data_IF_038920091229
#
_entry.id   IF_038920091229
#
_cell.length_a   1.000
_cell.length_b   1.000
_cell.length_c   1.000
_cell.angle_alpha   90.00
_cell.angle_beta   90.00
_cell.angle_gamma   90.00
#
_symmetry.space_group_name_H-M   'P 1'
#
loop_
_entity.id
_entity.type
_entity.pdbx_description
1 polymer ?
#
# COMPACT_ATOMS: atom_id res chain seq x y z
N UNK A 1 -26.32 -5.44 27.35
CA UNK A 1 -25.58 -5.24 26.31
C UNK A 1 -26.00 -5.74 25.06
N UNK A 2 -26.62 -4.43 24.38
CA UNK A 2 -27.10 -5.10 22.57
C UNK A 2 -25.76 -5.65 21.91
N UNK A 3 -26.25 -6.74 21.94
CA UNK A 3 -25.31 -7.13 20.58
C UNK A 3 -25.68 -6.31 19.42
N UNK A 4 -24.54 -5.45 18.88
CA UNK A 4 -24.82 -4.74 17.71
C UNK A 4 -24.62 -6.33 16.46
N UNK A 5 -25.41 -6.62 16.40
CA UNK A 5 -25.12 -7.56 15.18
C UNK A 5 -25.01 -6.67 13.69
N UNK A 6 -23.60 -6.57 13.67
CA UNK A 6 -22.53 -5.99 12.50
C UNK A 6 -23.28 -6.39 11.36
N UNK A 7 -24.92 -5.77 10.63
CA UNK A 7 -25.60 -6.12 9.63
C UNK A 7 -24.38 -5.91 8.48
N UNK A 8 -24.17 -7.61 7.61
CA UNK A 8 -22.98 -7.37 7.06
C UNK A 8 -23.52 -6.53 5.67
N UNK A 9 -22.79 -5.54 5.27
CA UNK A 9 -22.75 -5.03 4.47
C UNK A 9 -23.54 -5.28 3.10
N UNK A 10 -24.75 -4.81 2.10
CA UNK A 10 -25.36 -5.65 1.42
C UNK A 10 -24.32 -5.84 0.51
N UNK A 11 -23.35 -5.23 0.15
CA UNK A 11 -22.51 -5.63 -1.46
C UNK A 11 -21.56 -6.38 -0.59
N UNK A 12 -20.82 -6.81 0.41
CA UNK A 12 -20.47 -7.55 0.89
C UNK A 12 -21.16 -8.86 1.11
N UNK A 13 -22.24 -8.99 1.62
CA UNK A 13 -23.02 -9.94 1.52
C UNK A 13 -23.11 -10.07 0.28
N UNK A 14 -23.09 -9.51 -0.76
CA UNK A 14 -23.41 -9.86 -2.43
C UNK A 14 -21.83 -10.67 -2.91
N UNK A 15 -21.03 -10.25 -2.72
CA UNK A 15 -19.54 -11.19 -2.54
C UNK A 15 -19.61 -12.28 -1.37
N UNK A 16 -19.60 -12.30 -0.75
CA UNK A 16 -19.88 -13.69 -0.01
C UNK A 16 -20.66 -15.18 -0.55
N UNK A 17 -21.97 -14.65 -1.12
CA UNK A 17 -22.49 -15.17 -1.59
C UNK A 17 -22.28 -15.80 -3.08
N UNK A 18 -21.65 -14.93 -3.82
CA UNK A 18 -20.50 -15.39 -5.00
C UNK A 18 -19.31 -16.05 -4.85
N UNK A 19 -19.03 -15.74 -3.50
CA UNK A 19 -17.58 -16.93 -3.12
C UNK A 19 -18.45 -18.24 -2.88
N UNK A 20 -19.14 -18.36 -2.00
CA UNK A 20 -20.00 -19.15 -2.02
C UNK A 20 -20.31 -20.28 -3.20
N UNK A 21 -20.82 -19.29 -3.91
CA UNK A 21 -21.04 -20.14 -5.16
C UNK A 21 -19.95 -20.59 -6.44
N UNK A 22 -18.70 -20.30 -5.87
CA UNK A 22 -17.60 -20.44 -6.75
C UNK A 22 -16.87 -21.45 -6.10
N UNK A 23 -16.77 -21.46 -4.47
CA UNK A 23 -16.13 -22.86 -3.47
C UNK A 23 -14.51 -21.89 -3.42
N UNK A 24 -14.65 -20.66 -3.33
CA UNK A 24 -13.48 -19.99 -3.02
C UNK A 24 -13.68 -18.71 -1.85
N UNK A 25 -12.43 -18.52 -1.40
CA UNK A 25 -12.69 -17.33 -0.48
C UNK A 25 -12.98 -15.98 -0.86
N UNK A 26 -14.28 -15.35 -0.05
CA UNK A 26 -14.37 -14.20 -0.17
C UNK A 26 -13.08 -12.57 -0.31
N UNK A 27 -11.84 -13.27 0.17
CA UNK A 27 -10.53 -12.55 -0.27
C UNK A 27 -10.01 -13.07 -1.67
N UNK A 28 -10.21 -13.83 -1.97
CA UNK A 28 -9.88 -14.45 -3.70
C UNK A 28 -10.29 -13.56 -4.36
N UNK A 29 -11.72 -13.67 -4.57
CA UNK A 29 -13.06 -12.90 -5.06
C UNK A 29 -12.69 -11.35 -4.88
N UNK A 30 -12.22 -10.69 -4.18
CA UNK A 30 -11.71 -9.49 -3.82
C UNK A 30 -10.15 -8.84 -4.50
N UNK A 31 -9.50 -9.90 -4.31
CA UNK A 31 -8.47 -9.81 -5.37
C UNK A 31 -8.23 -10.24 -6.73
N UNK A 32 -9.49 -10.87 -7.08
CA UNK A 32 -9.61 -11.01 -8.70
C UNK A 32 -9.83 -9.90 -9.40
N UNK A 33 -11.08 -9.05 -8.37
CA UNK A 33 -11.57 -7.84 -8.87
C UNK A 33 -10.54 -6.78 -8.81
N UNK A 34 -9.51 -6.44 -7.99
CA UNK A 34 -8.62 -5.89 -7.79
C UNK A 34 -7.68 -5.81 -9.44
N UNK A 35 -7.26 -7.26 -9.33
CA UNK A 35 -6.54 -7.85 -10.63
C UNK A 35 -7.31 -7.44 -11.97
N UNK A 36 -8.06 -7.76 -12.26
CA UNK A 36 -8.97 -7.04 -13.39
C UNK A 36 -9.24 -5.26 -13.43
N UNK A 37 -9.13 -5.02 -12.54
CA UNK A 37 -9.32 -3.04 -12.55
C UNK A 37 -8.17 -2.58 -12.93
N UNK A 38 -6.96 -3.39 -12.39
CA UNK A 38 -5.68 -2.87 -12.34
C UNK A 38 -5.34 -3.06 -14.10
N UNK A 39 -5.68 -4.59 -14.87
CA UNK A 39 -5.66 -4.71 -15.83
C UNK A 39 -5.74 -4.15 -16.64
N UNK A 40 -6.96 -3.58 -16.86
CA UNK A 40 -8.33 -2.43 -17.74
C UNK A 40 -7.46 -1.41 -17.70
N UNK A 41 -7.26 -1.20 -16.00
CA UNK A 41 -6.19 0.40 -16.34
C UNK A 41 -4.84 0.67 -16.69
N UNK A 42 -3.75 -0.56 -16.80
CA UNK A 42 -3.30 -0.70 -17.45
C UNK A 42 -2.88 -0.98 -19.12
N UNK A 43 -4.04 -1.41 -19.66
CA UNK A 43 -4.15 -1.63 -20.93
C UNK A 43 -5.05 -0.10 -21.33
N UNK A 44 -6.03 0.52 -20.32
CA UNK A 44 -6.36 1.94 -21.59
C UNK A 44 -4.90 2.77 -21.50
N UNK A 45 -3.93 2.68 -20.23
CA UNK A 45 -2.71 3.62 -20.37
C UNK A 45 -2.32 3.39 -21.37
N UNK A 46 -1.76 1.98 -21.60
CA UNK A 46 -1.23 1.88 -23.36
C UNK A 46 -2.53 2.53 -24.45
N UNK A 47 -3.57 1.65 -24.40
CA UNK A 47 -4.50 2.99 -25.55
C UNK A 47 -4.58 4.28 -25.33
N UNK A 48 -3.92 4.99 -24.39
CA UNK A 48 -4.14 6.48 -23.89
C UNK A 48 -4.31 7.29 -25.06
N UNK A 49 -4.05 7.43 -26.42
CA UNK A 49 -4.37 8.30 -27.24
C UNK A 49 -5.72 7.87 -28.02
N UNK A 50 -6.50 6.73 -27.66
CA UNK A 50 -6.89 5.99 -28.58
C UNK A 50 -8.71 6.36 -28.00
N UNK A 51 -10.05 7.00 -28.14
CA UNK A 51 -11.09 6.64 -27.25
C UNK A 51 -11.49 5.55 -27.01
N UNK A 52 -11.09 4.52 -27.15
CA UNK A 52 -11.32 3.33 -26.53
C UNK A 52 -10.47 2.96 -25.32
N UNK A 53 -9.64 3.87 -24.96
CA UNK A 53 -8.82 4.25 -23.73
C UNK A 53 -9.70 4.24 -22.60
N UNK A 54 -10.46 5.42 -23.21
CA UNK A 54 -11.51 5.50 -22.10
C UNK A 54 -12.31 4.85 -21.66
N UNK A 55 -12.92 4.29 -23.01
CA UNK A 55 -14.48 3.19 -22.48
C UNK A 55 -13.52 1.69 -21.41
N UNK A 56 -11.97 1.69 -21.58
CA UNK A 56 -11.55 0.43 -21.08
C UNK A 56 -11.37 0.94 -19.34
N UNK A 57 -10.90 2.09 -19.26
CA UNK A 57 -10.85 2.98 -17.83
C UNK A 57 -11.79 2.63 -17.18
N UNK A 58 -13.08 3.13 -17.26
CA UNK A 58 -14.28 3.34 -16.65
C UNK A 58 -14.70 2.37 -15.80
N UNK A 59 -14.64 0.84 -16.22
CA UNK A 59 -14.87 -0.39 -15.67
C UNK A 59 -13.51 -0.56 -14.71
N UNK A 60 -12.73 -0.49 -15.23
CA UNK A 60 -11.40 -0.30 -14.80
C UNK A 60 -11.64 0.56 -13.17
N UNK A 61 -11.73 1.67 -12.80
CA UNK A 61 -12.16 2.07 -11.89
C UNK A 61 -12.74 1.74 -11.20
N UNK A 62 -13.80 1.38 -11.27
CA UNK A 62 -14.81 1.10 -10.47
C UNK A 62 -14.98 0.01 -10.19
N UNK A 63 -14.43 -1.37 -11.01
CA UNK A 63 -13.81 -2.46 -10.48
C UNK A 63 -12.73 -2.47 -9.01
N UNK A 64 -11.69 -1.78 -9.27
CA UNK A 64 -10.83 -1.16 -8.52
C UNK A 64 -11.13 -0.32 -7.24
N UNK A 65 -12.34 0.58 -7.32
CA UNK A 65 -13.02 1.39 -6.21
C UNK A 65 -13.95 0.27 -5.54
N UNK A 66 -14.41 -0.92 -6.28
CA UNK A 66 -15.35 -2.15 -5.29
C UNK A 66 -14.03 -2.76 -4.79
N UNK A 67 -12.93 -3.10 -5.15
CA UNK A 67 -11.35 -3.46 -4.35
C UNK A 67 -11.32 -3.19 -3.35
N UNK A 68 -10.86 -1.96 -2.89
CA UNK A 68 -10.67 -0.95 -1.98
C UNK A 68 -12.02 -0.74 -0.79
N UNK A 69 -13.19 -0.46 -1.72
CA UNK A 69 -14.23 -0.69 -0.50
C UNK A 69 -14.62 -1.82 0.14
N UNK A 70 -14.06 -3.02 -0.41
CA UNK A 70 -14.34 -4.45 0.04
C UNK A 70 -13.44 -4.50 1.73
N UNK A 71 -12.52 -3.89 1.87
CA UNK A 71 -11.67 -3.64 2.53
C UNK A 71 -12.21 -3.02 3.82
N UNK A 72 -13.08 -1.97 3.73
CA UNK A 72 -14.02 -1.49 4.82
C UNK A 72 -14.68 -2.14 5.94
N UNK A 73 -15.23 -3.40 5.62
CA UNK A 73 -15.40 -4.10 7.17
C UNK A 73 -14.32 -4.99 7.53
N UNK A 74 -13.10 -4.94 7.13
CA UNK A 74 -11.92 -5.10 8.07
C UNK A 74 -11.63 -4.02 9.03
N UNK A 75 -11.51 -2.83 8.28
CA UNK A 75 -11.62 -1.74 8.94
C UNK A 75 -12.43 -0.81 9.78
N UNK A 76 -13.79 -1.70 10.04
CA UNK A 76 -14.33 -1.84 11.00
C UNK A 76 -14.19 -2.38 12.18
N UNK A 77 -13.80 -3.56 11.81
CA UNK A 77 -13.07 -4.79 13.01
C UNK A 77 -12.63 -3.75 13.81
N UNK A 78 -11.00 -3.43 12.89
CA UNK A 78 -10.15 -2.44 13.94
C UNK A 78 -10.56 -1.44 14.33
N UNK A 79 -11.36 -0.89 14.29
CA UNK A 79 -12.32 0.35 14.80
C UNK A 79 -11.20 1.60 14.60
N UNK A 80 -10.85 1.72 12.59
CA UNK A 80 -9.96 2.78 12.04
C UNK A 80 -10.88 4.00 11.53
N UNK A 81 -11.53 5.11 11.89
CA UNK A 81 -12.23 5.63 11.35
C UNK A 81 -11.69 6.58 10.23
N UNK A 82 -10.61 6.71 10.16
CA UNK A 82 -10.13 7.35 9.36
C UNK A 82 -9.95 6.24 7.62
N UNK A 83 -9.20 5.37 8.42
CA UNK A 83 -9.91 4.31 7.03
C UNK A 83 -10.80 3.27 6.88
N UNK A 84 -11.94 3.55 7.63
CA UNK A 84 -13.28 3.26 7.00
C UNK A 84 -14.06 4.15 6.31
N UNK A 85 -13.50 6.00 6.65
CA UNK A 85 -14.12 6.93 5.25
C UNK A 85 -13.35 6.39 4.06
N UNK A 86 -12.24 6.38 4.25
CA UNK A 86 -11.31 6.53 2.61
C UNK A 86 -11.72 5.07 1.96
N UNK A 87 -11.55 3.92 2.47
CA UNK A 87 -12.49 2.92 1.78
C UNK A 87 -13.34 2.72 1.43
N UNK A 88 -14.59 3.29 1.89
CA UNK A 88 -15.83 3.50 2.31
C UNK A 88 -16.12 4.79 1.16
N UNK A 89 -15.30 5.81 0.74
CA UNK A 89 -15.12 6.94 -0.32
C UNK A 89 -14.60 6.23 -1.28
N UNK A 90 -13.81 5.47 -1.43
CA UNK A 90 -12.81 4.82 -3.01
C UNK A 90 -14.39 4.23 -4.08
N UNK A 91 -15.27 3.61 -3.63
CA UNK A 91 -16.03 3.20 -4.49
C UNK A 91 -16.91 4.60 -5.49
N UNK A 92 -17.49 5.32 -4.50
CA UNK A 92 -18.06 6.65 -5.02
C UNK A 92 -17.43 7.20 -6.14
N UNK A 93 -15.81 7.14 -5.49
CA UNK A 93 -14.61 8.31 -6.10
C UNK A 93 -14.52 7.40 -7.41
N UNK A 94 -14.39 6.27 -7.11
CA UNK A 94 -14.21 5.21 -8.65
C UNK A 94 -15.46 5.41 -9.69
N UNK A 95 -16.49 5.43 -9.32
CA UNK A 95 -17.78 5.79 -10.04
C UNK A 95 -17.50 7.37 -10.45
N UNK A 96 -17.33 8.29 -9.89
CA UNK A 96 -17.20 9.18 -10.49
C UNK A 96 -16.24 9.63 -11.50
N UNK A 97 -14.78 8.90 -11.52
CA UNK A 97 -13.38 8.57 -12.18
C UNK A 97 -14.24 8.30 -13.44
N UNK A 98 -15.35 6.99 -13.71
CA UNK A 98 -15.45 6.43 -14.48
C UNK A 98 -16.19 7.64 -15.36
N UNK A 99 -17.36 8.19 -14.60
CA UNK A 99 -18.17 9.13 -15.35
C UNK A 99 -17.28 10.55 -15.67
N UNK A 100 -16.47 11.21 -15.29
CA UNK A 100 -15.36 11.60 -15.47
C UNK A 100 -14.60 11.39 -17.21
N UNK A 101 -13.94 10.08 -16.98
CA UNK A 101 -13.21 9.52 -17.86
C UNK A 101 -14.18 9.24 -19.31
N UNK A 102 -15.50 8.50 -19.41
CA UNK A 102 -16.76 8.80 -20.40
C UNK A 102 -16.90 10.05 -20.75
N UNK A 103 -17.41 11.15 -20.25
CA UNK A 103 -17.44 12.47 -20.44
C UNK A 103 -16.79 13.50 -20.95
N UNK A 104 -15.36 13.20 -20.81
CA UNK A 104 -14.24 14.11 -21.31
C UNK A 104 -13.89 13.28 -22.31
N UNK A 105 -14.23 12.27 -22.80
CA UNK A 105 -13.11 11.41 -23.95
C UNK A 105 -11.31 11.20 -23.92
N UNK A 106 -10.99 10.88 -22.48
CA UNK A 106 -9.79 10.67 -22.17
C UNK A 106 -9.04 11.35 -22.93
N UNK A 107 -8.90 12.62 -23.35
CA UNK A 107 -7.39 13.34 -23.88
C UNK A 107 -6.93 14.28 -23.05
N UNK A 108 -7.39 14.13 -21.54
CA UNK A 108 -6.95 15.12 -20.94
C UNK A 108 -5.27 13.71 -20.16
N UNK A 109 -4.14 14.34 -20.68
CA UNK A 109 -2.85 14.08 -20.19
C UNK A 109 -2.74 13.85 -18.87
N UNK A 110 -3.47 14.39 -17.45
CA UNK A 110 -3.42 14.33 -16.52
C UNK A 110 -4.19 12.79 -15.72
N UNK A 111 -5.44 12.80 -16.65
CA UNK A 111 -6.32 11.65 -16.07
C UNK A 111 -5.13 9.99 -16.81
N UNK A 112 -4.93 10.59 -18.10
CA UNK A 112 -4.17 9.47 -18.54
C UNK A 112 -2.95 9.05 -17.83
N UNK A 113 -2.10 10.18 -17.34
CA UNK A 113 -1.25 9.86 -16.26
C UNK A 113 -1.67 9.33 -14.93
N UNK A 114 -2.45 9.34 -14.55
CA UNK A 114 -3.77 8.62 -13.31
C UNK A 114 -3.77 7.29 -13.32
N UNK A 115 -4.34 6.92 -14.48
CA UNK A 115 -4.92 5.16 -14.83
C UNK A 115 -3.42 4.69 -15.05
N UNK A 116 -2.36 5.39 -15.43
CA UNK A 116 -0.99 4.76 -15.40
C UNK A 116 -0.31 4.53 -13.83
N UNK A 117 0.18 5.83 -13.43
CA UNK A 117 0.11 5.77 -11.77
C UNK A 117 -0.47 4.83 -11.26
N UNK A 118 -1.38 4.69 -10.80
CA UNK A 118 -2.19 3.34 -10.13
C UNK A 118 -1.68 2.18 -10.61
N UNK A 119 -2.27 1.74 -11.91
CA UNK A 119 -1.99 0.88 -12.06
C UNK A 119 -0.14 0.31 -11.83
N UNK A 120 0.44 1.02 -12.33
CA UNK A 120 2.17 0.54 -12.38
C UNK A 120 2.62 0.35 -10.69
N UNK A 121 1.94 1.35 -9.83
CA UNK A 121 1.85 1.53 -8.84
C UNK A 121 1.32 -0.12 -7.75
N UNK A 122 0.21 -0.65 -7.95
CA UNK A 122 -0.32 -1.60 -7.26
C UNK A 122 0.01 -2.86 -8.14
N UNK A 123 0.02 -3.32 -9.44
CA UNK A 123 0.68 -3.84 -9.79
C UNK A 123 2.03 -4.88 -9.43
N UNK A 124 2.55 -4.17 -9.24
CA UNK A 124 4.13 -4.61 -8.76
C UNK A 124 4.15 -4.98 -7.10
N UNK A 125 3.19 -4.50 -6.60
CA UNK A 125 3.02 -4.47 -4.45
C UNK A 125 2.46 -5.55 -4.97
N UNK A 126 1.26 -6.51 -5.86
CA UNK A 126 0.77 -7.07 -5.73
C UNK A 126 1.89 -8.62 -6.29
N UNK A 127 2.17 -8.14 -7.12
CA UNK A 127 3.27 -9.24 -7.81
C UNK A 127 4.57 -9.76 -6.33
N UNK A 128 4.83 -9.00 -5.86
CA UNK A 128 5.47 -8.85 -4.24
C UNK A 128 4.60 -9.74 -3.67
N UNK A 129 3.27 -9.47 -2.99
CA UNK A 129 2.64 -10.04 -2.84
C UNK A 129 2.32 -11.50 -2.20
N UNK A 130 1.80 -11.58 -4.10
CA UNK A 130 1.80 -13.20 -5.05
C UNK A 130 2.72 -14.15 -4.92
N UNK A 131 3.87 -13.92 -4.91
CA UNK A 131 4.82 -14.24 -4.86
C UNK A 131 5.91 -14.57 -3.77
N UNK A 132 5.88 -15.71 -3.06
CA UNK A 132 6.61 -15.94 -1.60
C UNK A 132 7.83 -15.24 -1.94
N UNK A 133 8.75 -16.19 -2.34
CA UNK A 133 10.29 -15.56 -2.74
C UNK A 133 10.70 -13.94 -2.21
N UNK A 134 10.05 -13.46 -3.26
CA UNK A 134 9.60 -11.70 -3.06
C UNK A 134 9.32 -11.72 -1.84
N UNK A 135 8.39 -11.49 -1.30
CA UNK A 135 7.73 -11.24 0.01
C UNK A 135 8.54 -11.54 1.10
N UNK A 136 9.03 -13.09 1.20
CA UNK A 136 10.21 -13.18 2.19
C UNK A 136 11.43 -12.51 2.09
N UNK A 137 12.15 -12.75 0.75
CA UNK A 137 13.10 -11.71 0.24
C UNK A 137 13.44 -10.46 1.02
N UNK A 138 12.09 -9.43 0.67
CA UNK A 138 11.77 -8.20 1.18
C UNK A 138 11.58 -7.97 2.37
N UNK A 139 11.25 -8.99 3.34
CA UNK A 139 11.01 -8.98 4.67
C UNK A 139 12.17 -9.22 5.33
N UNK A 140 12.36 -10.37 5.06
CA UNK A 140 14.36 -10.13 6.06
C UNK A 140 14.71 -9.35 5.25
N UNK A 141 15.16 -8.71 3.92
CA UNK A 141 16.05 -7.34 3.93
C UNK A 141 15.38 -6.31 4.92
N UNK A 142 14.63 -5.64 4.76
CA UNK A 142 14.00 -5.14 6.02
C UNK A 142 14.43 -5.37 7.27
N UNK A 143 14.13 -6.79 8.07
CA UNK A 143 14.80 -6.82 8.97
C UNK A 143 16.47 -6.48 9.17
N UNK A 144 17.11 -7.26 8.42
CA UNK A 144 18.71 -7.05 8.71
C UNK A 144 19.36 -5.45 7.84
N UNK A 145 18.30 -4.66 7.33
CA UNK A 145 18.64 -3.19 7.25
C UNK A 145 18.52 -2.55 8.56
N UNK A 146 17.31 -2.93 9.77
CA UNK A 146 17.07 -2.69 10.74
C UNK A 146 17.69 -2.87 11.93
N UNK A 147 18.40 -4.25 11.69
CA UNK A 147 19.39 -4.40 12.63
C UNK A 147 20.92 -3.93 12.05
N UNK A 148 21.40 -3.76 11.52
CA UNK A 148 22.49 -2.91 10.45
C UNK A 148 22.44 -1.62 11.25
N UNK A 149 21.40 -1.26 10.95
CA UNK A 149 21.38 0.18 11.42
C UNK A 149 21.51 0.37 13.33
N UNK A 150 20.75 -0.28 14.24
CA UNK A 150 20.87 -0.22 15.48
C UNK A 150 21.96 -0.80 16.04
N UNK A 151 23.32 -1.86 14.97
CA UNK A 151 24.46 -2.22 15.08
C UNK A 151 25.24 -0.26 15.22
N UNK A 152 25.13 -0.15 14.07
CA UNK A 152 25.49 1.27 13.49
C UNK A 152 25.54 2.23 14.25
N UNK A 153 24.34 2.51 15.51
CA UNK A 153 23.62 3.08 16.13
C UNK A 153 24.63 2.79 17.52
N UNK A 154 25.21 1.67 18.07
CA UNK A 154 25.76 1.53 18.63
C UNK A 154 24.67 0.23 20.02
N UNK A 155 23.89 0.08 19.45
CA UNK A 155 22.46 -0.66 19.97
C UNK A 155 23.08 -1.94 19.59
N UNK A 156 24.27 -2.65 18.83
CA UNK A 156 24.22 -4.18 18.57
C UNK A 156 24.07 -4.89 19.30
N UNK A 157 23.20 -5.40 20.04
CA UNK A 157 22.22 -6.35 20.91
C UNK A 157 20.85 -7.13 20.35
N UNK A 158 21.43 -7.35 19.24
CA UNK A 158 19.78 -8.27 18.42
C UNK A 158 20.09 -8.81 17.60
N UNK A 159 19.28 -9.70 16.91
CA UNK A 159 19.61 -10.82 16.05
C UNK A 159 18.11 -10.99 15.38
N UNK A 160 18.22 -11.38 14.25
CA UNK A 160 17.13 -12.27 13.45
C UNK A 160 17.01 -13.72 13.76
N UNK A 161 15.63 -13.51 14.02
CA UNK A 161 14.72 -14.99 13.97
C UNK A 161 14.91 -15.79 13.04
N UNK A 162 13.92 -16.95 13.12
CA UNK A 162 13.64 -17.94 11.46
C UNK A 162 12.53 -17.15 11.18
N UNK A 163 12.52 -17.31 10.09
CA UNK A 163 11.21 -17.10 8.69
C UNK A 163 10.10 -17.87 9.34
N UNK A 164 8.79 -17.11 9.88
CA UNK A 164 7.99 -17.64 10.08
C UNK A 164 6.39 -17.13 9.56
N UNK A 165 5.48 -17.94 9.50
CA UNK A 165 4.29 -17.94 8.24
C UNK A 165 2.90 -17.81 9.13
N UNK A 166 2.32 -16.86 9.67
CA UNK A 166 1.36 -16.75 10.12
C UNK A 166 -0.09 -17.52 9.26
N UNK A 167 -0.66 -18.21 9.82
CA UNK A 167 -2.13 -19.32 8.73
C UNK A 167 -3.17 -18.25 8.77
N UNK A 168 -3.72 -18.87 8.11
CA UNK A 168 -5.70 -18.65 7.75
C UNK A 168 -6.29 -19.19 9.27
N UNK A 169 -6.94 -18.12 9.93
CA UNK A 169 -7.64 -18.71 11.04
C UNK A 169 -6.75 -19.10 12.67
N UNK A 170 -5.66 -18.34 12.49
CA UNK A 170 -4.66 -18.57 14.06
C UNK A 170 -3.79 -19.66 13.46
N UNK A 171 -2.38 -19.48 14.07
CA UNK A 171 -1.77 -20.45 14.49
C UNK A 171 -0.12 -19.95 13.56
N UNK A 172 0.95 -20.34 14.10
CA UNK A 172 2.35 -19.29 13.55
C UNK A 172 2.88 -20.81 13.27
N UNK A 173 3.61 -21.37 12.10
CA UNK A 173 4.74 -22.30 11.77
C UNK A 173 5.74 -21.75 11.38
N UNK A 174 7.16 -22.63 11.15
CA UNK A 174 8.41 -22.12 10.69
C UNK A 174 8.18 -22.08 9.04
N UNK A 175 8.59 -21.08 8.70
CA UNK A 175 8.80 -21.55 6.61
C UNK A 175 8.84 -23.05 5.95
N UNK A 176 10.07 -23.53 6.63
CA UNK A 176 10.28 -25.29 6.67
C UNK A 176 9.55 -26.49 6.74
N UNK A 177 8.45 -25.79 8.01
CA UNK A 177 7.81 -26.54 8.26
C UNK A 177 5.93 -26.11 7.28
N UNK A 178 6.36 -25.07 6.62
CA UNK A 178 5.08 -24.78 5.83
C UNK A 178 4.91 -25.16 4.63
N UNK A 179 4.07 -26.43 4.26
CA UNK A 179 3.08 -27.00 2.99
C UNK A 179 2.67 -26.08 1.88
N UNK A 180 3.05 -25.01 1.82
CA UNK A 180 2.64 -23.83 1.08
C UNK A 180 3.86 -24.05 -0.27
N UNK A 181 3.10 -23.28 -1.56
CA UNK A 181 3.61 -22.98 -2.54
C UNK A 181 4.69 -21.39 -2.51
N UNK A 182 5.88 -21.70 -2.48
CA UNK A 182 7.00 -20.56 -2.48
C UNK A 182 7.00 -19.69 -3.64
N UNK A 183 6.19 -20.04 -5.10
CA UNK A 183 6.35 -19.27 -6.38
C UNK A 183 5.09 -18.74 -6.21
N UNK A 184 4.22 -19.54 -5.81
CA UNK A 184 2.40 -18.70 -6.37
C UNK A 184 1.57 -18.57 -4.77
N UNK A 185 1.21 -18.02 -4.51
CA UNK A 185 0.50 -17.99 -2.89
C UNK A 185 -0.64 -18.52 -3.19
N UNK A 186 -1.03 -19.89 -2.87
CA UNK A 186 -2.67 -20.61 -3.46
C UNK A 186 -3.31 -20.48 -2.01
N UNK A 187 -2.61 -20.40 -0.83
CA UNK A 187 -3.86 -20.05 0.11
C UNK A 187 -3.57 -18.50 0.98
N UNK A 188 -4.49 -18.26 1.35
CA UNK A 188 -4.78 -17.13 2.53
C UNK A 188 -3.84 -17.27 3.66
N UNK A 189 -3.46 -16.38 3.58
CA UNK A 189 -2.22 -16.17 5.32
C UNK A 189 -2.82 -15.34 6.39
N UNK A 190 -2.42 -15.26 7.53
CA UNK A 190 -3.27 -14.39 8.52
C UNK A 190 -2.22 -12.83 8.41
N UNK A 191 -3.12 -12.51 9.50
CA UNK A 191 -2.63 -10.81 8.98
C UNK A 191 -1.19 -10.57 8.77
N UNK A 192 -0.25 -10.86 9.68
CA UNK A 192 0.98 -10.68 9.41
C UNK A 192 2.06 -11.52 7.97
N UNK A 193 1.38 -12.42 7.70
CA UNK A 193 1.56 -13.19 6.39
C UNK A 193 2.96 -13.58 6.86
N UNK A 194 4.03 -14.04 5.99
CA UNK A 194 5.32 -14.04 6.30
C UNK A 194 6.04 -13.11 7.10
N UNK A 195 7.04 -13.38 8.09
CA UNK A 195 6.99 -12.20 9.29
C UNK A 195 7.96 -13.05 9.86
N UNK A 196 9.02 -12.32 9.96
CA UNK A 196 10.08 -12.83 11.33
C UNK A 196 10.41 -11.63 12.08
N UNK A 197 10.61 -12.97 13.53
CA UNK A 197 10.50 -12.52 14.98
C UNK A 197 12.14 -11.60 15.47
N UNK A 198 12.33 -10.44 16.21
CA UNK A 198 13.77 -10.25 16.79
C UNK A 198 14.33 -10.16 17.77
N UNK A 199 14.91 -10.93 17.72
CA UNK A 199 15.58 -11.09 19.64
C UNK A 199 16.74 -10.39 19.65
N UNK A 200 16.95 -10.55 21.43
CA UNK A 200 18.07 -9.86 21.70
C UNK A 200 19.14 -11.19 22.01
N UNK A 201 20.27 -10.88 21.43
CA UNK A 201 21.89 -11.37 21.78
C UNK A 201 21.75 -11.99 23.20
N UNK A 202 20.95 -12.01 24.33
CA UNK A 202 20.76 -12.94 25.28
C UNK A 202 19.78 -13.68 25.00
N UNK A 203 19.17 -14.16 23.97
CA UNK A 203 17.87 -15.04 23.62
C UNK A 203 16.46 -14.53 24.18
N UNK A 204 16.32 -13.59 24.47
CA UNK A 204 14.90 -12.98 25.24
C UNK A 204 14.39 -12.26 23.56
N UNK A 205 12.90 -12.68 23.89
CA UNK A 205 12.06 -11.97 22.76
C UNK A 205 11.91 -10.66 22.73
N UNK A 206 12.32 -9.74 21.51
CA UNK A 206 12.25 -8.22 21.73
C UNK A 206 10.53 -7.77 21.54
N UNK A 207 9.67 -8.74 21.19
CA UNK A 207 8.09 -8.73 20.76
C UNK A 207 8.02 -7.87 19.55
N UNK A 208 8.78 -7.96 18.89
CA UNK A 208 8.58 -7.17 17.32
C UNK A 208 8.84 -7.76 16.39
N UNK A 209 7.99 -8.32 15.07
CA UNK A 209 8.84 -8.83 14.13
C UNK A 209 8.21 -7.95 13.02
N UNK A 210 8.86 -8.08 12.09
CA UNK A 210 8.97 -7.55 10.57
C UNK A 210 7.95 -8.19 9.63
N UNK A 211 7.17 -7.74 9.61
CA UNK A 211 6.28 -8.14 8.21
C UNK A 211 6.16 -7.15 6.95
N UNK A 212 5.69 -7.13 5.87
CA UNK A 212 6.08 -6.30 4.19
C UNK A 212 6.33 -5.63 4.40
N UNK A 213 4.77 -4.95 5.44
CA UNK A 213 4.19 -3.55 5.84
C UNK A 213 5.39 -2.59 6.23
N UNK A 214 6.19 -2.91 6.82
CA UNK A 214 7.36 -2.78 7.40
C UNK A 214 8.81 -2.01 6.11
N UNK A 215 8.59 -2.81 5.03
CA UNK A 215 9.68 -2.74 3.87
C UNK A 215 9.47 -1.31 3.70
N UNK A 216 8.27 -0.24 3.81
CA UNK A 216 8.33 0.98 2.79
C UNK A 216 8.12 0.99 1.85
N UNK A 217 8.01 -0.73 0.89
CA UNK A 217 7.99 -0.81 -0.13
C UNK A 217 6.64 -0.32 -0.74
N UNK A 218 5.15 -0.45 0.10
CA UNK A 218 3.87 0.57 0.04
C UNK A 218 4.38 2.37 -1.11
N UNK A 219 5.37 2.78 -0.37
CA UNK A 219 5.63 4.00 -0.37
C UNK A 219 6.51 3.92 -2.03
N UNK A 220 7.56 3.16 -2.34
CA UNK A 220 8.31 3.49 -2.94
C UNK A 220 7.25 2.92 -4.20
N UNK A 221 6.59 1.49 -4.48
CA UNK A 221 5.47 1.23 -5.66
C UNK A 221 4.63 2.70 -6.02
N UNK A 222 4.34 3.29 -5.27
CA UNK A 222 3.92 4.69 -5.33
C UNK A 222 4.50 5.52 -5.97
N UNK A 223 5.98 6.39 -5.85
CA UNK A 223 6.58 6.88 -6.25
C UNK A 223 6.91 6.16 -7.81
N UNK A 224 7.50 4.65 -8.03
CA UNK A 224 7.64 4.05 -8.79
C UNK A 224 6.51 4.11 -10.07
N UNK A 225 4.92 4.29 -9.60
CA UNK A 225 4.40 3.97 -10.17
C UNK A 225 4.02 5.61 -11.08
N UNK A 226 4.49 6.51 -10.63
CA UNK A 226 4.07 7.98 -10.49
C UNK A 226 4.87 8.40 -11.65
N UNK A 227 6.21 7.78 -11.43
CA UNK A 227 7.23 8.61 -12.26
C UNK A 227 7.41 7.99 -13.81
N UNK A 228 6.89 6.23 -13.46
CA UNK A 228 6.90 5.59 -14.50
C UNK A 228 5.33 5.50 -15.85
N UNK A 229 4.81 6.18 -15.04
CA UNK A 229 3.33 6.78 -15.66
C UNK A 229 3.41 8.17 -16.50
N UNK A 230 4.36 8.92 -16.38
CA UNK A 230 4.81 10.14 -16.89
C UNK A 230 5.38 10.00 -18.43
N UNK A 231 4.56 9.97 -19.13
CA UNK A 231 4.80 9.74 -20.82
C UNK A 231 5.45 10.88 -21.96
N UNK A 232 5.05 12.18 -21.34
CA UNK A 232 6.01 13.53 -21.57
C UNK A 232 7.68 13.26 -21.39
N UNK A 233 7.95 12.85 -20.59
CA UNK A 233 9.48 12.85 -19.42
C UNK A 233 10.11 11.21 -20.51
N UNK A 234 11.89 11.83 -20.78
CA UNK A 234 12.12 10.15 -21.11
C UNK A 234 12.65 9.93 -20.20
N UNK A 235 13.29 8.34 -20.38
CA UNK A 235 13.37 7.26 -19.61
C UNK A 235 14.20 7.67 -18.65
N UNK A 236 15.78 8.16 -19.58
CA UNK A 236 16.93 8.55 -19.16
C UNK A 236 16.42 9.58 -17.32
N UNK A 237 15.62 10.54 -17.84
CA UNK A 237 14.99 11.11 -16.26
C UNK A 237 14.30 10.56 -15.54
N UNK A 238 13.60 9.90 -15.70
CA UNK A 238 12.43 8.93 -14.82
C UNK A 238 13.89 8.12 -14.27
N UNK A 239 14.40 7.44 -14.46
CA UNK A 239 15.69 6.19 -14.53
C UNK A 239 16.26 6.81 -12.76
N UNK A 240 16.70 8.26 -13.28
CA UNK A 240 17.44 9.37 -12.16
C UNK A 240 16.74 9.41 -11.19
N UNK A 241 15.21 9.64 -11.43
CA UNK A 241 13.96 9.78 -9.78
C UNK A 241 14.02 8.60 -9.22
N UNK A 242 14.04 7.58 -10.05
CA UNK A 242 13.95 6.28 -9.05
C UNK A 242 15.48 5.98 -8.63
N UNK A 243 16.13 6.41 -9.46
CA UNK A 243 17.23 6.33 -8.67
C UNK A 243 17.49 7.07 -7.28
N UNK A 244 16.82 8.03 -7.39
CA UNK A 244 17.08 9.37 -6.24
C UNK A 244 15.86 8.99 -5.20
N UNK A 245 14.58 8.20 -5.32
CA UNK A 245 13.59 8.13 -4.51
C UNK A 245 13.29 7.07 -4.18
N UNK A 246 13.89 5.75 -4.45
CA UNK A 246 13.79 4.61 -3.81
C UNK A 246 14.73 4.30 -2.50
N UNK A 247 16.56 4.79 -2.74
CA UNK A 247 16.81 4.57 -2.06
C UNK A 247 17.03 5.70 -0.41
N UNK A 248 16.62 7.27 -1.03
CA UNK A 248 15.64 7.57 0.40
C UNK A 248 15.21 6.82 0.65
N UNK A 249 13.75 6.83 0.37
CA UNK A 249 12.46 6.16 1.10
C UNK A 249 13.27 4.72 1.58
N UNK A 250 14.41 4.14 1.41
CA UNK A 250 14.55 2.93 2.09
C UNK A 250 15.46 3.25 3.06
N UNK A 251 16.07 4.14 3.15
CA UNK A 251 16.73 4.68 3.82
C UNK A 251 15.73 5.20 5.47
N UNK A 252 14.90 6.12 5.30
CA UNK A 252 14.00 6.58 5.76
C UNK A 252 13.34 5.70 6.44
N UNK A 253 12.95 4.85 5.79
CA UNK A 253 12.07 3.21 6.40
C UNK A 253 13.16 2.88 7.57
N UNK A 254 14.35 2.28 7.19
CA UNK A 254 15.26 1.54 7.89
C UNK A 254 15.48 2.40 9.11
N UNK A 255 15.46 3.66 9.08
CA UNK A 255 15.77 4.61 10.49
C UNK A 255 14.03 4.48 11.09
N UNK A 256 12.97 4.35 10.66
CA UNK A 256 11.81 4.52 11.23
C UNK A 256 11.94 2.83 11.78
N UNK A 257 12.29 1.81 11.14
CA UNK A 257 12.09 0.92 11.89
C UNK A 257 13.10 0.55 13.06
N UNK A 258 14.10 0.85 13.12
CA UNK A 258 15.28 0.38 13.85
C UNK A 258 14.81 1.69 15.08
N UNK A 259 14.58 2.71 15.00
CA UNK A 259 13.84 3.73 15.88
C UNK A 259 12.81 2.75 16.56
N UNK A 260 11.89 2.40 15.68
CA UNK A 260 10.38 1.86 16.38
C UNK A 260 11.62 0.55 17.27
N UNK A 261 12.33 -0.35 17.18
CA UNK A 261 12.68 -0.98 17.84
C UNK A 261 13.54 -0.82 19.33
N UNK A 262 14.16 0.27 18.77
CA UNK A 262 14.48 1.26 20.29
C UNK A 262 14.45 1.89 21.19
N UNK A 263 13.30 2.08 20.80
CA UNK A 263 12.32 3.11 21.32
C UNK A 263 11.34 1.84 22.45
N UNK A 264 10.74 0.83 21.65
CA UNK A 264 10.13 -0.24 22.45
C UNK A 264 11.12 -1.20 23.23
N UNK A 265 12.14 -1.05 23.24
CA UNK A 265 12.76 -1.54 23.86
C UNK A 265 13.54 -1.37 25.45
N UNK A 266 13.80 0.33 25.14
CA UNK A 266 14.26 1.21 25.76
C UNK A 266 13.00 1.47 26.89
N UNK A 267 11.85 1.72 26.14
CA UNK A 267 10.75 2.92 27.12
C UNK A 267 10.06 1.05 27.22
N UNK A 268 10.26 -0.06 27.76
CA UNK A 268 8.92 -1.28 27.60
C UNK A 268 8.07 -0.59 28.73
N UNK A 269 8.68 -0.44 29.98
CA UNK A 269 7.67 -0.19 30.95
C UNK A 269 6.76 1.38 30.66
N UNK A 270 7.10 2.06 29.34
CA UNK A 270 6.35 3.22 29.47
C UNK A 270 4.69 2.83 28.88
N UNK A 271 3.97 3.51 29.59
CA UNK A 271 2.46 3.61 29.21
C UNK A 271 1.90 4.83 29.52
N UNK A 272 1.10 5.39 28.30
CA UNK A 272 0.63 6.64 29.00
C UNK A 272 -1.29 6.66 28.62
N UNK A 273 -1.72 6.66 29.66
CA UNK A 273 -3.02 6.52 29.31
C UNK A 273 -3.77 5.12 28.51
N UNK A 274 -2.61 4.05 28.91
CA UNK A 274 -2.78 2.30 28.58
C UNK A 274 -2.44 2.04 26.87
N UNK A 275 -1.56 3.49 26.24
CA UNK A 275 -1.02 3.21 25.23
C UNK A 275 0.42 2.96 25.53
N UNK A 276 0.81 1.26 24.87
CA UNK A 276 2.75 1.10 25.08
C UNK A 276 3.37 2.27 24.25
N UNK A 277 4.72 1.66 24.74
CA UNK A 277 5.35 2.66 23.80
C UNK A 277 5.68 2.11 22.34
N UNK A 278 5.75 1.05 21.96
CA UNK A 278 5.13 0.31 20.75
C UNK A 278 4.56 1.08 19.93
N UNK A 279 2.67 0.94 20.57
CA UNK A 279 1.46 1.66 20.23
C UNK A 279 1.89 3.46 19.34
N UNK A 280 2.72 3.71 20.93
CA UNK A 280 2.75 5.31 20.56
C UNK A 280 3.90 5.80 19.63
N UNK A 281 5.16 4.58 19.28
CA UNK A 281 6.02 5.03 18.55
C UNK A 281 5.67 4.13 17.23
N UNK A 282 4.50 3.39 17.02
CA UNK A 282 3.93 3.12 15.68
C UNK A 282 3.08 3.82 15.51
N UNK A 283 2.32 4.51 15.69
CA UNK A 283 1.01 5.23 15.72
C UNK A 283 1.12 6.39 15.43
N UNK A 284 1.96 7.37 16.49
CA UNK A 284 2.39 8.83 16.58
C UNK A 284 3.68 9.31 16.35
N UNK A 285 4.90 8.81 16.68
CA UNK A 285 6.12 9.51 16.13
C UNK A 285 6.44 8.93 14.98
N UNK A 286 5.95 7.94 14.49
CA UNK A 286 6.15 7.13 13.09
C UNK A 286 5.78 8.23 12.01
N UNK A 287 4.07 8.58 12.41
CA UNK A 287 3.41 9.31 11.51
C UNK A 287 3.81 10.50 11.34
N UNK A 288 4.39 11.13 12.66
CA UNK A 288 4.92 12.56 12.58
C UNK A 288 6.39 12.75 11.90
N UNK A 289 7.04 11.69 12.13
CA UNK A 289 8.22 11.76 11.29
C UNK A 289 7.82 11.75 9.83
N UNK A 290 7.25 10.23 9.62
CA UNK A 290 7.06 10.50 8.01
C UNK A 290 6.43 11.24 7.44
N UNK A 291 5.38 12.43 8.13
CA UNK A 291 4.80 13.51 7.55
C UNK A 291 6.04 14.60 7.45
N UNK A 292 6.80 14.59 8.11
CA UNK A 292 7.95 15.81 8.19
C UNK A 292 8.87 15.23 6.71
N UNK A 293 9.01 14.03 6.68
CA UNK A 293 10.04 13.51 5.57
C UNK A 293 9.55 13.18 4.08
N UNK A 294 7.81 13.36 4.37
CA UNK A 294 7.32 13.38 3.04
C UNK A 294 7.15 15.03 2.66
N UNK A 295 7.13 16.03 3.76
CA UNK A 295 7.17 17.11 3.47
C UNK A 295 8.85 17.67 2.89
N UNK A 296 9.44 17.19 2.68
CA UNK A 296 11.10 17.45 2.63
C UNK A 296 11.17 16.98 1.28
N UNK A 297 10.59 15.51 1.12
CA UNK A 297 10.25 14.64 -0.20
C UNK A 297 9.78 15.57 -1.34
N UNK A 298 8.43 16.04 -1.02
CA UNK A 298 7.89 17.13 -1.29
C UNK A 298 8.54 18.13 -2.29
N UNK A 299 9.31 18.87 -1.35
CA UNK A 299 10.35 19.87 -1.57
C UNK A 299 11.19 19.59 -2.92
N UNK A 300 12.16 18.40 -2.46
CA UNK A 300 13.03 17.73 -3.61
C UNK A 300 12.15 17.11 -4.71
N UNK A 301 10.83 16.94 -4.87
CA UNK A 301 10.49 16.09 -5.72
C UNK A 301 9.93 17.66 -6.86
N UNK A 302 9.68 18.85 -5.82
CA UNK A 302 9.66 19.65 -7.17
C UNK A 302 10.70 20.09 -8.07
N UNK A 303 11.78 20.18 -7.65
CA UNK A 303 12.97 20.58 -8.33
C UNK A 303 13.28 19.40 -9.27
N UNK A 304 12.94 17.67 -8.77
CA UNK A 304 13.22 16.88 -9.67
C UNK A 304 12.07 16.90 -10.57
N UNK A 305 10.98 16.53 -10.90
CA UNK A 305 9.55 16.26 -11.59
C UNK A 305 9.12 17.16 -11.03
N UNK A 306 8.45 18.26 -11.45
CA UNK A 306 7.76 19.56 -11.70
C UNK A 306 6.77 18.70 -12.72
N UNK A 307 6.54 18.57 -13.73
CA UNK A 307 5.92 17.40 -14.25
C UNK A 307 4.77 16.42 -13.48
N UNK A 308 5.40 15.95 -12.88
CA UNK A 308 4.33 15.00 -11.58
C UNK A 308 3.01 16.21 -10.79
N UNK A 309 3.88 16.98 -10.21
CA UNK A 309 3.18 18.24 -9.29
C UNK A 309 2.19 18.57 -10.27
N UNK A 310 2.03 18.99 -12.03
CA UNK A 310 1.48 19.56 -12.65
C UNK A 310 0.62 18.68 -12.94
N UNK A 311 0.27 17.54 -13.18
CA UNK A 311 -0.60 16.67 -12.93
C UNK A 311 -1.63 16.27 -11.72
N UNK A 312 -0.75 16.44 -11.15
CA UNK A 312 -1.34 16.12 -9.82
C UNK A 312 -2.64 17.05 -9.64
N UNK A 313 -1.88 18.45 -9.35
CA UNK A 313 -2.97 19.89 -9.35
C UNK A 313 -3.86 20.01 -10.41
N UNK A 314 -3.87 19.34 -11.50
CA UNK A 314 -4.86 19.49 -12.72
C UNK A 314 -6.13 18.59 -11.86
N UNK A 315 -5.77 17.81 -11.10
CA UNK A 315 -6.71 16.88 -11.06
C UNK A 315 -7.22 17.11 -9.77
N UNK A 316 -6.88 18.19 -8.82
CA UNK A 316 -7.63 19.03 -7.74
C UNK A 316 -8.66 19.47 -8.13
N UNK A 317 -10.11 19.11 -7.82
CA UNK A 317 -11.54 19.90 -7.80
C UNK A 317 -11.57 21.23 -7.51
N UNK A 318 -10.42 21.84 -7.03
CA UNK A 318 -10.55 23.27 -6.58
C UNK A 318 -9.87 23.75 -8.24
N UNK A 319 -9.04 23.38 -9.40
CA UNK A 319 -8.53 24.20 -10.31
C UNK A 319 -9.40 23.71 -11.51
N UNK A 320 -10.12 22.62 -11.39
CA UNK A 320 -11.63 22.14 -12.45
C UNK A 320 -12.55 23.45 -12.13
N UNK A 321 -12.63 23.83 -11.27
CA UNK A 321 -13.68 24.80 -11.05
C UNK A 321 -13.64 26.11 -11.58
N UNK A 322 -12.12 26.47 -11.66
CA UNK A 322 -11.92 27.67 -12.18
C UNK A 322 -11.77 27.96 -13.54
N UNK A 323 -11.26 26.88 -14.47
CA UNK A 323 -11.61 26.95 -15.71
C UNK A 323 -12.66 26.45 -16.08
N UNK A 324 -14.18 25.90 -15.63
CA UNK A 324 -15.16 26.24 -15.64
C UNK A 324 -15.78 27.35 -15.35
N UNK A 325 -15.26 28.36 -14.93
CA UNK A 325 -15.72 29.38 -15.00
C UNK A 325 -15.23 30.84 -15.62
N UNK A 326 -13.88 30.31 -16.08
CA UNK A 326 -13.52 31.12 -17.07
C UNK A 326 -14.03 30.78 -18.70
N UNK A 327 -14.60 29.46 -18.84
CA UNK A 327 -15.02 29.35 -20.09
C UNK A 327 -16.26 29.62 -20.11
N UNK A 328 -17.23 30.03 -19.38
CA UNK A 328 -18.76 30.39 -19.17
C UNK A 328 -18.38 32.06 -19.38
N UNK A 329 -17.68 32.57 -18.99
CA UNK A 329 -17.21 34.40 -19.06
C UNK A 329 -16.23 34.56 -21.00
#
# INVERSE_FOLDING_TARGET
MARVVIMQEPISAAIATIAELLDISSESVRLVLGILGMVLLAISFRDAEKPRGANIAAPGWILLGLFVYLQSSYYIKIEDPVLILMTAAALPGGIVLAIIEIQKKSTDESLIWFRGMVAWSIIPYHIVYLIPYLNIGLVLFTAHSAEWMLEFAGLGSYSIGEMMVSLEGGGEVSLSDWEGNLFLLTQPLGESGFFVPMYHSNGEEANISFILSCSGLQSMIIFVGAICALRSVPWNRRLRGLMIAIPTIHVLNTFRNAGIVWLTDTYSNWAIGGIGMFDFAHSYAAKVASLFAMFLMAIALFDLLPEMHNHIMRLLPLKQRKDESDSVN
#
